data_IF_413502723191
#
_entry.id   IF_413502723191
#
_cell.length_a   1.000
_cell.length_b   1.000
_cell.length_c   1.000
_cell.angle_alpha   90.00
_cell.angle_beta   90.00
_cell.angle_gamma   90.00
#
_symmetry.space_group_name_H-M   'P 1'
#
loop_
_entity.id
_entity.type
_entity.pdbx_description
1 polymer ?
#
# COMPACT_ATOMS: atom_id res chain seq x y z
N UNK A 1 -1.42 9.80 3.19
CA UNK A 1 -1.95 8.11 2.45
C UNK A 1 -2.84 8.77 1.27
N UNK A 2 -4.27 9.35 2.19
CA UNK A 2 -4.94 9.70 0.71
C UNK A 2 -4.13 10.38 -0.79
N UNK A 3 -3.68 11.76 -0.11
CA UNK A 3 -2.95 12.42 -1.35
C UNK A 3 -1.67 11.47 -1.95
N UNK A 4 -0.99 10.45 -1.32
CA UNK A 4 -0.06 9.67 -2.38
C UNK A 4 -0.83 8.99 -3.21
N UNK A 5 -2.05 8.33 -2.25
CA UNK A 5 -2.54 7.41 -3.02
C UNK A 5 -3.23 8.21 -4.67
N UNK A 6 -3.99 9.35 -4.26
CA UNK A 6 -4.72 10.33 -5.36
C UNK A 6 -3.32 10.17 -6.91
N UNK A 7 -2.08 11.09 -6.11
CA UNK A 7 -1.12 11.31 -6.56
C UNK A 7 -0.43 10.26 -7.42
N UNK A 8 -0.64 8.76 -7.16
CA UNK A 8 -0.23 7.76 -7.84
C UNK A 8 -1.39 7.55 -8.90
N UNK A 9 -2.76 7.50 -8.42
CA UNK A 9 -4.01 7.38 -9.62
C UNK A 9 -3.53 8.33 -10.94
N UNK A 10 -3.50 9.60 -10.27
CA UNK A 10 -2.97 10.74 -11.47
C UNK A 10 -1.66 10.28 -12.62
N UNK A 11 -0.73 10.18 -11.88
CA UNK A 11 0.18 9.47 -12.79
C UNK A 11 -0.35 8.38 -13.56
N UNK A 12 -0.63 7.33 -13.01
CA UNK A 12 -1.06 6.53 -13.43
C UNK A 12 -2.00 6.66 -14.97
N UNK A 13 -2.77 7.54 -14.87
CA UNK A 13 -3.94 7.96 -15.95
C UNK A 13 -3.09 8.88 -16.73
N UNK A 14 -2.36 9.73 -16.53
CA UNK A 14 -2.08 10.88 -16.74
C UNK A 14 -1.03 10.61 -17.35
N UNK A 15 0.11 9.62 -17.25
CA UNK A 15 1.51 9.28 -17.22
C UNK A 15 2.12 7.76 -17.48
N UNK A 16 1.22 7.08 -18.70
CA UNK A 16 1.21 6.07 -18.79
C UNK A 16 2.84 5.76 -19.41
N UNK A 17 3.86 4.97 -19.24
CA UNK A 17 4.98 4.42 -19.12
C UNK A 17 5.42 3.43 -20.47
N UNK A 18 4.33 3.54 -21.07
CA UNK A 18 4.74 2.85 -22.38
C UNK A 18 3.24 2.55 -23.27
N UNK A 19 3.61 1.31 -23.77
CA UNK A 19 2.37 1.30 -24.50
C UNK A 19 1.19 0.11 -23.67
N UNK A 20 0.27 0.82 -23.57
CA UNK A 20 -1.07 0.15 -22.56
C UNK A 20 -1.50 -1.07 -23.22
N UNK A 21 -0.91 -2.65 -22.35
CA UNK A 21 -1.09 -3.71 -22.47
C UNK A 21 -1.69 -4.67 -21.11
N UNK A 22 -3.42 -4.06 -21.05
CA UNK A 22 -3.90 -4.28 -20.00
C UNK A 22 -4.55 -6.38 -19.88
N UNK A 23 -4.06 -6.36 -20.79
CA UNK A 23 -3.96 -8.05 -20.65
C UNK A 23 -3.32 -8.40 -19.60
N UNK A 24 -1.88 -8.18 -19.28
CA UNK A 24 -1.34 -7.70 -18.28
C UNK A 24 -1.34 -7.97 -16.24
N UNK A 25 -2.72 -6.69 -16.29
CA UNK A 25 -3.54 -6.87 -15.26
C UNK A 25 -4.87 -7.96 -14.63
N UNK A 26 -4.67 -9.25 -16.05
CA UNK A 26 -4.81 -10.53 -15.55
C UNK A 26 -4.30 -11.53 -14.64
N UNK A 27 -2.60 -11.29 -14.53
CA UNK A 27 -1.66 -11.84 -14.09
C UNK A 27 -1.76 -11.02 -12.89
N UNK A 28 -2.04 -9.46 -12.60
CA UNK A 28 -1.99 -9.20 -11.23
C UNK A 28 -3.31 -9.45 -10.41
N UNK A 29 -4.62 -9.25 -10.63
CA UNK A 29 -6.01 -10.03 -10.42
C UNK A 29 -5.72 -11.17 -9.87
N UNK A 30 -5.11 -11.81 -11.38
CA UNK A 30 -5.58 -13.23 -10.75
C UNK A 30 -4.42 -13.94 -9.59
N UNK A 31 -3.20 -13.22 -9.48
CA UNK A 31 -2.49 -13.84 -8.36
C UNK A 31 -3.04 -13.23 -6.93
N UNK A 32 -3.44 -11.98 -7.11
CA UNK A 32 -4.21 -11.54 -5.62
C UNK A 32 -5.25 -12.02 -5.66
N UNK A 33 -6.43 -12.85 -6.53
CA UNK A 33 -7.65 -14.07 -6.77
C UNK A 33 -6.81 -15.30 -5.62
N UNK A 34 -5.25 -15.67 -6.29
CA UNK A 34 -5.47 -17.36 -6.15
C UNK A 34 -4.51 -17.26 -4.76
N UNK A 35 -4.12 -15.81 -4.13
CA UNK A 35 -3.67 -15.73 -2.67
C UNK A 35 -4.87 -15.56 -1.53
N UNK A 36 -5.54 -14.55 -1.88
CA UNK A 36 -7.07 -14.30 -0.99
C UNK A 36 -7.86 -15.94 -1.20
N UNK A 37 -7.85 -16.51 -2.11
CA UNK A 37 -8.40 -17.92 -2.19
C UNK A 37 -7.93 -19.03 -1.43
N UNK A 38 -6.73 -18.76 -1.51
CA UNK A 38 -6.07 -20.27 -0.91
C UNK A 38 -5.51 -19.90 0.61
N UNK A 39 -5.19 -18.73 0.82
CA UNK A 39 -5.21 -18.21 2.29
C UNK A 39 -5.62 -17.21 2.97
N UNK A 40 -6.40 -17.32 2.35
CA UNK A 40 -7.90 -16.63 3.62
C UNK A 40 -9.26 -16.70 3.08
N UNK A 41 -9.59 -17.03 1.84
CA UNK A 41 -10.98 -17.61 2.44
C UNK A 41 -11.49 -19.26 1.99
N UNK A 42 -10.36 -19.93 1.81
CA UNK A 42 -10.27 -21.60 1.77
C UNK A 42 -10.46 -21.82 3.40
N UNK A 43 -9.13 -21.16 3.92
CA UNK A 43 -8.99 -21.62 5.72
C UNK A 43 -10.22 -21.25 6.52
N UNK A 44 -10.85 -19.42 6.05
CA UNK A 44 -11.45 -19.30 7.07
C UNK A 44 -13.03 -20.09 6.82
N UNK A 45 -13.01 -20.93 5.66
CA UNK A 45 -14.19 -21.50 5.08
C UNK A 45 -13.85 -23.18 6.11
N UNK A 46 -12.75 -23.51 6.46
CA UNK A 46 -12.64 -24.87 7.16
C UNK A 46 -13.06 -24.55 8.45
N UNK A 47 -13.00 -23.47 9.01
CA UNK A 47 -12.92 -23.21 10.05
C UNK A 47 -14.29 -22.69 10.96
N UNK A 48 -15.52 -22.41 9.93
CA UNK A 48 -16.54 -21.86 9.98
C UNK A 48 -17.24 -22.22 11.43
N UNK A 49 -16.80 -23.41 11.79
CA UNK A 49 -17.69 -23.73 12.83
C UNK A 49 -16.87 -24.30 14.25
N UNK A 50 -15.86 -23.77 14.26
CA UNK A 50 -14.78 -23.68 15.07
C UNK A 50 -14.28 -22.02 15.32
N UNK A 51 -14.47 -21.41 16.53
CA UNK A 51 -14.29 -20.44 17.59
C UNK A 51 -13.12 -20.19 16.99
N UNK A 52 -11.72 -21.39 17.62
CA UNK A 52 -10.25 -21.37 17.80
C UNK A 52 -9.62 -21.39 16.43
N UNK A 53 -10.39 -21.24 15.27
CA UNK A 53 -9.63 -21.02 13.82
C UNK A 53 -8.00 -22.01 13.73
N UNK A 54 -8.34 -22.76 13.74
CA UNK A 54 -7.09 -24.00 13.86
C UNK A 54 -6.70 -23.98 12.45
N UNK A 55 -6.90 -24.02 11.72
CA UNK A 55 -6.60 -24.11 10.11
C UNK A 55 -6.08 -22.64 9.81
N UNK A 56 -6.51 -21.97 10.33
CA UNK A 56 -6.30 -20.25 9.64
C UNK A 56 -4.86 -20.22 10.25
N UNK A 57 -5.09 -20.20 11.65
CA UNK A 57 -4.24 -20.15 12.26
C UNK A 57 -2.19 -21.22 12.06
N UNK A 58 -2.90 -22.06 11.65
CA UNK A 58 -1.84 -23.48 11.25
C UNK A 58 -1.35 -22.59 9.62
N UNK A 59 -1.78 -22.28 9.23
CA UNK A 59 -1.67 -21.74 8.04
C UNK A 59 -1.08 -20.55 7.78
N UNK A 60 -0.84 -19.39 8.75
CA UNK A 60 -0.24 -18.19 8.68
C UNK A 60 0.77 -18.61 9.66
N UNK A 61 0.97 -19.52 10.33
CA UNK A 61 2.05 -19.99 11.14
C UNK A 61 3.13 -20.81 10.19
N UNK A 62 2.47 -21.47 9.37
CA UNK A 62 3.43 -22.32 8.61
C UNK A 62 4.13 -21.34 7.04
N UNK A 63 3.53 -20.69 6.68
CA UNK A 63 3.67 -19.69 5.78
C UNK A 63 3.84 -18.56 6.12
N UNK A 64 3.82 -18.04 6.88
CA UNK A 64 3.30 -16.67 7.32
C UNK A 64 3.60 -15.70 5.94
N UNK A 65 4.16 -14.46 5.99
CA UNK A 65 3.51 -13.59 4.73
C UNK A 65 4.30 -13.83 3.20
N UNK A 66 5.37 -14.75 3.56
CA UNK A 66 5.77 -15.01 1.88
C UNK A 66 4.36 -15.14 0.87
N UNK A 67 3.40 -16.02 0.78
CA UNK A 67 2.92 -16.05 -0.43
C UNK A 67 1.80 -14.56 -0.75
N UNK A 68 2.22 -13.36 0.16
CA UNK A 68 1.74 -12.25 -0.07
C UNK A 68 2.76 -11.56 -1.07
N UNK A 69 3.88 -11.68 -0.27
CA UNK A 69 5.21 -11.38 -1.12
C UNK A 69 5.22 -11.59 -2.29
N UNK A 70 4.89 -12.83 -2.87
CA UNK A 70 5.09 -13.82 -4.06
C UNK A 70 4.32 -12.63 -5.21
N UNK A 71 3.01 -13.00 -4.38
CA UNK A 71 1.29 -11.91 -5.38
C UNK A 71 2.01 -10.47 -5.62
N UNK A 72 2.64 -10.02 -4.52
CA UNK A 72 2.96 -8.69 -4.76
C UNK A 72 3.61 -8.47 -5.98
N UNK A 73 4.95 -9.56 -5.97
CA UNK A 73 6.28 -9.17 -7.00
C UNK A 73 5.02 -9.67 -8.34
N UNK A 74 4.36 -10.70 -8.55
CA UNK A 74 3.26 -11.12 -9.88
C UNK A 74 2.99 -9.35 -9.80
N UNK A 75 2.25 -9.44 -9.69
CA UNK A 75 1.20 -8.24 -9.67
C UNK A 75 1.79 -6.60 -9.76
N UNK A 76 3.15 -6.68 -9.01
CA UNK A 76 4.04 -5.50 -9.56
C UNK A 76 4.76 -5.32 -11.15
N UNK A 77 4.96 -6.77 -11.36
CA UNK A 77 5.43 -7.10 -12.52
C UNK A 77 4.28 -6.65 -13.54
N UNK A 78 2.95 -7.45 -13.27
CA UNK A 78 2.00 -7.06 -13.99
C UNK A 78 1.57 -5.98 -14.26
N UNK A 79 1.63 -5.17 -13.50
CA UNK A 79 1.46 -3.55 -13.78
C UNK A 79 2.87 -2.77 -14.12
N UNK A 80 3.95 -2.92 -14.28
CA UNK A 80 5.03 -2.59 -14.97
C UNK A 80 4.69 -3.45 -16.37
N UNK A 81 4.59 -4.20 -16.95
CA UNK A 81 4.17 -5.10 -18.37
C UNK A 81 2.79 -4.13 -19.35
N UNK A 82 1.70 -3.73 -18.13
CA UNK A 82 0.34 -2.99 -18.45
C UNK A 82 1.10 -1.40 -19.00
N UNK A 83 2.10 -1.17 -18.88
CA UNK A 83 2.30 0.50 -19.20
C UNK A 83 2.00 1.16 -17.87
N UNK A 84 1.22 0.96 -16.78
CA UNK A 84 1.13 1.45 -15.62
C UNK A 84 2.19 1.61 -14.46
N UNK A 85 2.16 2.37 -13.84
CA UNK A 85 2.81 2.79 -12.76
C UNK A 85 2.84 1.72 -11.31
N UNK A 86 4.13 0.99 -11.45
CA UNK A 86 3.95 -0.21 -10.65
C UNK A 86 4.26 -0.05 -9.22
N UNK A 87 4.27 1.03 -8.56
CA UNK A 87 3.68 1.28 -7.53
C UNK A 87 1.91 0.60 -7.22
N UNK A 88 1.11 0.78 -8.56
CA UNK A 88 -0.18 0.24 -8.08
C UNK A 88 0.07 -0.98 -7.98
N UNK A 89 0.89 -1.46 -7.62
CA UNK A 89 1.05 -3.28 -8.45
C UNK A 89 0.52 -3.66 -7.20
N UNK A 90 0.40 -3.07 -6.05
CA UNK A 90 0.10 -3.46 -4.72
C UNK A 90 -1.09 -3.57 -4.28
N UNK A 91 -2.32 -2.60 -4.95
CA UNK A 91 -3.60 -2.01 -4.56
C UNK A 91 -4.39 -3.58 -4.92
N UNK A 92 -4.02 -4.83 -6.14
CA UNK A 92 -5.01 -5.78 -5.85
C UNK A 92 -4.49 -6.93 -4.73
N UNK A 93 -3.63 -6.58 -3.79
CA UNK A 93 -3.05 -7.36 -3.00
C UNK A 93 -3.24 -7.02 -1.58
N UNK A 94 -3.22 -5.71 -1.77
CA UNK A 94 -3.85 -5.30 0.19
C UNK A 94 -5.05 -6.08 0.50
N UNK A 95 -6.34 -5.88 0.01
CA UNK A 95 -7.72 -6.87 0.34
C UNK A 95 -7.26 -8.47 0.42
N UNK A 96 -6.43 -8.23 -0.13
CA UNK A 96 -6.25 -10.33 -0.31
C UNK A 96 -5.61 -10.44 1.49
N UNK A 97 -4.35 -9.35 1.83
CA UNK A 97 -4.33 -9.72 3.16
C UNK A 97 -5.36 -9.61 4.20
N UNK A 98 -5.01 -11.27 5.22
CA UNK A 98 -6.07 -11.31 6.28
C UNK A 98 -6.35 -10.31 7.20
N UNK A 99 -6.87 -9.52 7.34
CA UNK A 99 -7.43 -8.48 8.28
C UNK A 99 -7.98 -9.16 9.89
N UNK A 100 -7.36 -8.78 10.68
CA UNK A 100 -7.81 -9.21 12.04
C UNK A 100 -9.55 -8.89 12.35
N UNK A 101 -10.15 -9.52 12.59
CA UNK A 101 -11.93 -9.43 13.17
C UNK A 101 -11.84 -8.84 13.93
N UNK A 102 -11.40 -7.67 14.62
CA UNK A 102 -11.38 -6.92 15.48
C UNK A 102 -12.38 -5.59 14.88
N UNK A 103 -13.60 -5.36 15.55
CA UNK A 103 -14.31 -4.39 15.08
C UNK A 103 -13.40 -3.33 15.68
N UNK A 104 -13.96 -2.30 14.23
CA UNK A 104 -12.85 -1.04 14.79
C UNK A 104 -14.22 0.04 15.63
N UNK A 105 -13.70 -0.34 16.79
CA UNK A 105 -14.23 0.81 17.89
C UNK A 105 -13.33 1.38 18.46
N UNK A 106 -13.76 2.78 18.34
CA UNK A 106 -12.95 3.80 19.24
C UNK A 106 -12.46 3.38 20.49
N UNK A 107 -13.64 2.22 20.99
CA UNK A 107 -13.39 2.11 22.82
C UNK A 107 -13.53 0.60 22.64
N UNK A 108 -12.76 -0.11 21.84
CA UNK A 108 -12.04 -1.53 21.84
C UNK A 108 -11.10 -1.43 23.11
N UNK A 109 -11.30 -2.03 24.03
CA UNK A 109 -10.39 -2.43 25.32
C UNK A 109 -9.02 -2.80 24.28
N UNK A 110 -8.12 -2.08 24.61
CA UNK A 110 -6.53 -2.65 24.16
C UNK A 110 -6.13 -4.30 24.78
N UNK A 111 -7.04 -4.62 24.07
CA UNK A 111 -7.00 -6.59 23.96
C UNK A 111 -5.47 -6.55 23.29
N UNK A 112 -4.44 -6.57 23.53
CA UNK A 112 -3.16 -7.18 23.10
C UNK A 112 -3.53 -7.56 21.48
N UNK A 113 -2.43 -6.69 21.22
CA UNK A 113 -2.10 -6.83 19.59
C UNK A 113 -1.58 -8.32 19.14
N UNK A 114 -2.23 -9.50 19.28
CA UNK A 114 -1.74 -10.72 18.76
C UNK A 114 -1.67 -10.15 17.20
N UNK A 115 -0.44 -10.26 16.93
CA UNK A 115 0.45 -9.96 15.62
C UNK A 115 -0.47 -10.33 14.25
N UNK A 116 -0.48 -9.11 14.49
CA UNK A 116 -1.61 -8.54 12.68
C UNK A 116 -0.52 -8.95 11.64
N UNK A 117 -0.66 -9.85 10.47
CA UNK A 117 0.49 -9.73 9.72
C UNK A 117 0.88 -8.64 9.35
N UNK A 118 0.08 -7.67 8.83
CA UNK A 118 0.09 -6.37 8.51
C UNK A 118 1.24 -5.41 9.06
N UNK A 119 1.40 -5.41 10.48
CA UNK A 119 1.92 -4.40 11.25
C UNK A 119 2.98 -5.42 11.91
N UNK A 120 3.59 -6.73 11.75
CA UNK A 120 4.80 -7.61 11.26
C UNK A 120 5.40 -6.93 10.50
N UNK A 121 4.68 -7.31 9.53
CA UNK A 121 5.50 -6.94 8.05
C UNK A 121 5.74 -5.21 7.99
N UNK A 122 5.10 -4.49 8.81
CA UNK A 122 5.57 -2.90 8.82
C UNK A 122 7.01 -2.63 9.92
N UNK A 123 6.64 -3.67 10.84
CA UNK A 123 7.89 -3.53 11.58
C UNK A 123 8.90 -4.44 11.01
N UNK A 124 9.07 -5.33 10.27
CA UNK A 124 9.87 -6.00 9.67
C UNK A 124 10.75 -5.32 8.83
N UNK A 125 10.05 -4.63 8.06
CA UNK A 125 10.20 -3.52 6.65
C UNK A 125 10.92 -2.11 7.07
N UNK A 126 10.40 -1.87 7.93
CA UNK A 126 10.60 -0.24 8.07
C UNK A 126 12.30 -0.41 8.33
N UNK A 127 13.37 -0.88 8.73
CA UNK A 127 14.74 -0.83 9.17
C UNK A 127 14.87 -0.34 7.49
N UNK A 128 14.80 -1.78 6.89
CA UNK A 128 15.51 -1.45 5.13
C UNK A 128 14.76 -0.85 4.66
N UNK A 129 13.67 0.06 4.92
CA UNK A 129 12.69 0.68 4.00
C UNK A 129 13.48 2.16 4.11
N UNK A 130 13.88 2.53 5.75
CA UNK A 130 14.71 3.72 5.96
C UNK A 130 16.11 3.93 5.43
N UNK A 131 16.77 2.74 5.36
CA UNK A 131 18.22 2.81 4.45
C UNK A 131 18.17 2.99 3.18
N UNK A 132 17.02 2.22 2.48
CA UNK A 132 16.72 2.07 1.09
C UNK A 132 16.54 3.58 0.58
N UNK A 133 15.92 4.30 1.59
CA UNK A 133 15.30 6.19 1.44
C UNK A 133 16.41 6.65 1.98
N UNK A 134 17.47 6.73 2.92
CA UNK A 134 18.23 7.41 3.39
C UNK A 134 19.23 7.54 1.74
N UNK A 135 19.59 6.13 1.39
CA UNK A 135 20.46 6.15 -0.17
C UNK A 135 20.53 6.69 -0.54
N UNK A 136 18.47 6.60 -1.24
CA UNK A 136 18.25 6.78 -2.23
C UNK A 136 18.04 8.43 -2.16
N UNK A 137 17.84 9.37 -1.11
CA UNK A 137 18.34 10.72 -0.75
C UNK A 137 19.40 11.13 -1.16
N UNK A 138 20.28 10.11 -0.50
CA UNK A 138 21.70 10.86 -0.87
C UNK A 138 22.24 10.71 -2.43
N UNK A 139 21.47 9.53 -2.88
CA UNK A 139 21.95 9.18 -4.53
C UNK A 139 21.24 10.41 -5.27
N UNK A 140 20.26 11.29 -4.52
CA UNK A 140 19.22 12.42 -5.66
C UNK A 140 19.64 13.94 -4.65
N UNK A 141 20.39 14.10 -3.75
CA UNK A 141 20.89 15.02 -3.42
C UNK A 141 21.79 16.05 -4.27
N UNK A 142 22.14 15.13 -4.91
CA UNK A 142 23.45 16.08 -6.04
C UNK A 142 22.95 16.86 -6.78
N UNK A 143 22.10 18.00 -6.63
CA UNK A 143 21.51 18.94 -7.75
C UNK A 143 22.19 19.95 -7.89
N UNK A 144 22.73 20.00 -8.63
CA UNK A 144 23.35 21.27 -9.43
C UNK A 144 22.96 22.39 -9.07
N UNK A 145 23.28 23.75 -8.41
CA UNK A 145 22.49 24.69 -8.47
C UNK A 145 22.22 25.82 -9.91
N UNK A 146 23.30 24.86 -10.31
CA UNK A 146 22.77 26.49 -12.24
C UNK A 146 21.63 25.57 -12.60
N UNK A 147 20.81 24.25 -11.76
CA UNK A 147 19.50 23.85 -12.77
C UNK A 147 18.86 24.30 -11.86
N UNK A 148 18.35 25.06 -10.66
CA UNK A 148 17.22 25.61 -10.47
C UNK A 148 16.70 26.41 -11.43
N UNK A 149 15.47 25.67 -12.15
CA UNK A 149 14.41 26.48 -12.38
C UNK A 149 13.33 26.82 -12.62
N UNK A 150 12.24 27.31 -13.09
CA UNK A 150 11.01 27.53 -12.90
C UNK A 150 9.96 26.72 -12.37
N UNK A 151 10.23 25.08 -12.14
CA UNK A 151 9.55 24.14 -12.01
C UNK A 151 10.16 23.64 -10.25
N UNK A 152 11.35 24.13 -10.07
CA UNK A 152 11.81 24.39 -8.71
C UNK A 152 11.20 25.29 -7.55
N UNK A 153 10.91 26.20 -8.70
CA UNK A 153 10.33 27.11 -7.25
C UNK A 153 9.20 26.53 -7.28
N UNK A 154 8.39 26.46 -8.51
CA UNK A 154 6.59 25.79 -8.43
C UNK A 154 6.80 24.70 -6.85
N UNK A 155 7.70 23.39 -7.12
CA UNK A 155 7.72 22.56 -6.36
C UNK A 155 7.93 23.31 -4.36
N UNK A 156 8.59 24.06 -4.70
CA UNK A 156 8.99 25.10 -3.31
C UNK A 156 7.82 25.40 -2.64
N UNK A 157 7.14 26.31 -3.48
CA UNK A 157 5.80 27.22 -3.45
C UNK A 157 5.06 26.26 -2.88
N UNK A 158 4.79 25.03 -3.64
CA UNK A 158 3.77 24.22 -3.44
C UNK A 158 3.86 23.11 -2.23
N UNK A 159 4.90 22.91 -1.67
CA UNK A 159 5.46 22.07 -0.24
C UNK A 159 5.16 23.07 0.72
N UNK A 160 6.04 24.80 0.89
CA UNK A 160 5.40 25.37 1.57
C UNK A 160 4.28 26.14 2.08
N UNK A 161 3.39 26.87 0.81
CA UNK A 161 2.00 26.85 0.72
C UNK A 161 1.26 26.08 0.39
N UNK A 162 1.21 25.44 -0.39
CA UNK A 162 0.01 24.25 -1.12
C UNK A 162 0.05 23.02 -0.25
N UNK A 163 0.84 22.57 0.99
CA UNK A 163 0.38 21.68 1.40
C UNK A 163 -0.34 21.89 3.11
N UNK A 164 0.16 22.97 3.90
CA UNK A 164 -0.42 23.57 4.78
C UNK A 164 -2.00 23.91 4.35
N UNK A 165 -1.85 24.79 3.32
CA UNK A 165 -2.84 25.64 3.09
C UNK A 165 -3.96 24.30 2.87
N UNK A 166 -3.72 23.05 1.85
CA UNK A 166 -4.45 22.02 1.50
C UNK A 166 -4.80 21.15 2.92
N UNK A 167 -3.99 21.04 3.92
CA UNK A 167 -4.29 20.21 4.93
C UNK A 167 -4.95 21.52 5.65
N UNK A 168 -5.23 23.14 6.28
CA UNK A 168 -5.80 23.65 6.97
C UNK A 168 -7.56 23.96 6.42
N UNK A 169 -7.69 23.78 4.72
CA UNK A 169 -8.69 24.07 4.08
C UNK A 169 -9.68 22.59 4.49
N UNK A 170 -8.72 21.49 3.98
CA UNK A 170 -9.88 20.29 3.82
C UNK A 170 -10.06 20.26 5.83
N UNK A 171 -9.06 20.31 6.52
CA UNK A 171 -9.25 19.92 8.21
C UNK A 171 -10.69 20.63 8.37
N UNK A 172 -10.98 22.24 7.93
CA UNK A 172 -11.62 22.91 8.34
C UNK A 172 -12.92 22.22 7.70
N UNK A 173 -13.32 21.93 6.00
CA UNK A 173 -13.87 21.64 5.77
C UNK A 173 -14.59 20.53 6.20
N UNK A 174 -13.44 19.34 6.70
CA UNK A 174 -13.91 17.92 7.41
C UNK A 174 -14.83 18.25 8.86
N UNK A 175 -14.62 19.87 9.72
CA UNK A 175 -14.91 19.90 10.74
C UNK A 175 -16.05 20.77 10.82
N UNK A 176 -16.63 20.73 9.44
CA UNK A 176 -17.58 21.85 9.55
C UNK A 176 -19.26 21.07 9.41
N UNK A 177 -19.57 19.90 9.28
CA UNK A 177 -20.19 18.95 9.33
C UNK A 177 -20.47 18.69 10.46
N UNK A 178 -19.99 18.54 11.75
CA UNK A 178 -19.57 18.21 12.98
C UNK A 178 -19.87 18.97 13.72
N UNK A 179 -20.12 20.36 13.64
CA UNK A 179 -20.85 21.81 14.36
C UNK A 179 -22.13 21.71 14.68
#
# INVERSE_FOLDING_TARGET
IADDAAGLVILAVFYPQGDLSPEWLLLSVGAALVVWYLFNYLPRQMDKDDNARPVSTKVRTRFGFWPYVVAAALSWYGFQQAGIHPALGLLPVIPALPHADTPFGLFGKKESYKHDMLNDAEHGLKAPVEVILMLFGFANAGVVFSSIGEATWLVLIGLILGKPLGVLFFGWLAAAPMR
#
